data_IF_579461423327
#
_entry.id   IF_579461423327
#
_cell.length_a   1.000
_cell.length_b   1.000
_cell.length_c   1.000
_cell.angle_alpha   90.00
_cell.angle_beta   90.00
_cell.angle_gamma   90.00
#
_symmetry.space_group_name_H-M   'P 1'
#
loop_
_entity.id
_entity.type
_entity.pdbx_description
1 polymer ?
#
# COMPACT_ATOMS: atom_id res chain seq x y z
N UNK A 1 -51.31 -9.80 -3.55
CA UNK A 1 -50.61 -9.17 -2.39
C UNK A 1 -49.06 -9.56 -2.41
N UNK A 2 -48.20 -9.51 -3.36
CA UNK A 2 -47.13 -9.11 -3.81
C UNK A 2 -46.62 -8.05 -3.66
N UNK A 3 -45.63 -7.50 -2.38
CA UNK A 3 -44.88 -6.52 -2.09
C UNK A 3 -44.03 -7.24 -1.41
N UNK A 4 -43.36 -8.08 -1.53
CA UNK A 4 -41.86 -8.63 -0.62
C UNK A 4 -40.60 -9.26 -1.64
N UNK A 5 -40.76 -9.22 -3.05
CA UNK A 5 -39.43 -9.42 -3.81
C UNK A 5 -38.53 -8.93 -3.64
N UNK A 6 -38.15 -7.51 -3.37
CA UNK A 6 -37.11 -6.98 -3.19
C UNK A 6 -36.24 -6.84 -1.76
N UNK A 7 -36.51 -7.44 -0.80
CA UNK A 7 -35.89 -7.42 0.54
C UNK A 7 -35.78 -8.58 0.59
N UNK A 8 -34.07 -8.97 -0.28
CA UNK A 8 -33.31 -10.17 -0.13
C UNK A 8 -31.49 -10.12 -1.46
N UNK A 9 -32.53 -9.76 -2.47
CA UNK A 9 -31.63 -9.30 -3.48
C UNK A 9 -30.49 -8.77 -3.01
N UNK A 10 -30.05 -7.91 -2.46
CA UNK A 10 -28.87 -6.91 -2.14
C UNK A 10 -27.92 -7.93 -0.80
N UNK A 11 -28.66 -8.64 0.12
CA UNK A 11 -28.13 -8.97 0.67
C UNK A 11 -27.57 -10.59 -0.04
N UNK A 12 -28.06 -11.20 -0.67
CA UNK A 12 -27.31 -12.27 -1.69
C UNK A 12 -26.27 -11.70 -2.44
N UNK A 13 -26.63 -10.56 -2.92
CA UNK A 13 -25.15 -9.81 -3.62
C UNK A 13 -24.03 -9.50 -2.72
N UNK A 14 -24.22 -9.02 -1.72
CA UNK A 14 -23.41 -8.78 -0.45
C UNK A 14 -22.68 -10.31 -0.04
N UNK A 15 -23.32 -11.36 -0.22
CA UNK A 15 -22.30 -12.76 -0.11
C UNK A 15 -21.84 -13.05 -1.49
N UNK A 16 -22.22 -12.96 -2.40
CA UNK A 16 -21.31 -13.28 -3.39
C UNK A 16 -20.32 -12.49 -4.17
N UNK A 17 -20.22 -11.29 -3.38
CA UNK A 17 -19.29 -10.72 -3.28
C UNK A 17 -18.27 -10.52 -2.37
N UNK A 18 -18.87 -10.94 -1.66
CA UNK A 18 -17.66 -11.36 -0.03
C UNK A 18 -17.04 -12.83 -0.66
N UNK A 19 -17.81 -13.57 -1.11
CA UNK A 19 -17.46 -15.17 -1.76
C UNK A 19 -16.01 -15.00 -2.69
N UNK A 20 -16.75 -14.15 -3.81
CA UNK A 20 -15.59 -13.72 -4.75
C UNK A 20 -14.15 -12.98 -4.17
N UNK A 21 -14.43 -12.11 -3.29
CA UNK A 21 -13.34 -11.24 -3.25
C UNK A 21 -12.45 -12.49 -1.68
N UNK A 22 -13.13 -13.78 -1.87
CA UNK A 22 -12.07 -14.20 -0.73
C UNK A 22 -11.87 -13.71 0.57
N UNK A 23 -13.41 -13.07 0.98
CA UNK A 23 -13.38 -12.80 1.91
C UNK A 23 -14.73 -13.83 2.89
N UNK A 24 -14.65 -14.17 4.42
CA UNK A 24 -15.46 -14.71 5.16
C UNK A 24 -17.12 -13.65 4.72
N UNK A 25 -17.72 -14.62 4.77
CA UNK A 25 -19.23 -13.79 4.74
C UNK A 25 -19.61 -12.79 5.79
N UNK A 26 -20.21 -12.12 5.61
CA UNK A 26 -20.77 -11.00 7.06
C UNK A 26 -21.85 -11.59 7.78
N UNK A 27 -21.45 -11.76 8.64
CA UNK A 27 -22.45 -12.61 9.57
C UNK A 27 -23.67 -10.93 9.78
N UNK A 28 -25.03 -11.56 9.98
CA UNK A 28 -26.01 -11.00 10.12
C UNK A 28 -26.15 -10.95 11.69
N UNK A 29 -26.63 -9.88 12.77
CA UNK A 29 -27.33 -10.45 13.94
C UNK A 29 -28.39 -9.20 13.53
N UNK A 30 -29.60 -9.47 13.96
CA UNK A 30 -30.95 -9.31 14.41
C UNK A 30 -31.61 -9.00 15.45
N UNK A 31 -31.67 -7.67 16.32
CA UNK A 31 -31.83 -7.40 17.61
C UNK A 31 -32.66 -6.08 18.23
N UNK A 32 -34.03 -6.97 18.03
CA UNK A 32 -35.16 -6.04 18.18
C UNK A 32 -35.29 -5.27 16.97
N UNK A 33 -35.58 -3.85 16.73
CA UNK A 33 -35.27 -2.81 15.25
C UNK A 33 -34.28 -2.79 14.73
N UNK A 34 -33.18 -3.40 14.87
CA UNK A 34 -31.61 -2.47 14.34
C UNK A 34 -31.23 -4.17 14.00
N UNK A 35 -29.99 -4.04 13.00
CA UNK A 35 -29.37 -5.65 12.78
C UNK A 35 -27.87 -4.64 12.82
N UNK A 36 -27.36 -5.70 12.93
CA UNK A 36 -25.91 -5.63 12.87
C UNK A 36 -25.31 -6.09 11.94
N UNK A 37 -24.50 -5.82 10.76
CA UNK A 37 -23.77 -6.24 9.77
C UNK A 37 -22.43 -6.58 10.23
N UNK A 38 -21.55 -7.42 10.40
CA UNK A 38 -20.18 -7.39 10.77
C UNK A 38 -19.22 -8.08 9.52
N UNK A 39 -18.76 -6.66 8.95
CA UNK A 39 -17.91 -7.78 7.57
C UNK A 39 -16.51 -8.13 8.69
N UNK A 40 -16.45 -9.34 8.47
CA UNK A 40 -14.52 -9.66 8.32
C UNK A 40 -14.54 -9.30 7.16
N UNK A 41 -13.03 -8.33 7.63
CA UNK A 41 -12.39 -7.23 6.52
C UNK A 41 -10.94 -8.49 6.44
N UNK A 42 -11.25 -8.73 5.15
CA UNK A 42 -9.63 -9.92 4.33
C UNK A 42 -9.04 -9.14 5.36
N UNK A 43 -7.98 -9.76 5.99
CA UNK A 43 -6.46 -9.35 6.30
C UNK A 43 -5.90 -10.08 5.27
N UNK A 44 -5.71 -8.74 4.32
CA UNK A 44 -4.49 -8.93 3.21
C UNK A 44 -3.52 -9.71 4.17
N UNK A 45 -2.97 -11.22 3.64
CA UNK A 45 -2.57 -11.56 4.22
C UNK A 45 -1.18 -11.03 2.99
N UNK A 46 -1.13 -9.64 3.61
CA UNK A 46 0.69 -9.95 2.91
C UNK A 46 1.37 -10.81 3.54
N UNK A 47 1.63 -11.79 3.08
CA UNK A 47 2.39 -13.26 3.16
C UNK A 47 3.32 -12.52 4.35
N UNK A 48 3.74 -13.39 5.29
CA UNK A 48 4.76 -12.83 6.38
C UNK A 48 6.14 -13.85 6.41
N UNK A 49 6.63 -13.46 5.11
CA UNK A 49 7.78 -13.76 4.75
C UNK A 49 8.63 -13.07 4.72
N UNK A 50 8.74 -11.98 5.33
CA UNK A 50 10.36 -11.36 5.73
C UNK A 50 10.31 -11.14 7.78
N UNK A 51 11.01 -11.78 8.27
CA UNK A 51 11.53 -11.35 9.67
C UNK A 51 10.88 -10.30 10.52
N UNK A 52 10.58 -10.36 11.63
CA UNK A 52 10.06 -9.35 12.72
C UNK A 52 11.44 -8.30 12.58
N UNK A 53 11.84 -7.56 12.20
CA UNK A 53 12.83 -6.87 12.29
C UNK A 53 12.49 -5.51 11.75
N UNK A 54 12.44 -4.68 13.56
CA UNK A 54 11.96 -3.28 13.49
C UNK A 54 12.16 -2.42 11.73
N UNK A 55 10.87 -2.72 11.61
CA UNK A 55 11.29 -1.58 10.61
C UNK A 55 9.96 -0.39 10.57
N UNK A 56 10.64 0.83 10.65
CA UNK A 56 9.51 1.95 10.93
C UNK A 56 8.65 2.27 9.92
N UNK A 57 7.23 2.31 10.92
CA UNK A 57 5.78 2.05 9.65
C UNK A 57 6.78 2.89 8.32
N UNK A 58 6.72 1.79 7.13
CA UNK A 58 6.37 2.35 5.96
C UNK A 58 4.92 2.67 5.77
N UNK A 59 4.94 3.51 5.36
CA UNK A 59 3.69 4.03 4.60
C UNK A 59 3.58 3.69 3.44
N UNK A 60 2.16 2.78 3.02
CA UNK A 60 2.21 2.33 1.60
C UNK A 60 2.36 3.57 0.43
N UNK A 61 2.78 4.43 0.75
CA UNK A 61 3.44 5.40 -0.88
C UNK A 61 4.97 5.36 -0.74
N UNK A 62 5.43 5.46 0.42
CA UNK A 62 6.80 4.92 0.24
C UNK A 62 7.41 3.26 -0.31
N UNK A 63 6.22 1.97 0.01
CA UNK A 63 6.27 0.81 -0.44
C UNK A 63 6.38 0.66 -2.12
N UNK A 64 5.09 2.15 -2.52
CA UNK A 64 5.04 2.04 -3.66
C UNK A 64 6.45 2.71 -4.35
N UNK A 65 6.88 3.82 -4.18
CA UNK A 65 8.32 4.32 -4.30
C UNK A 65 9.16 3.10 -4.36
N UNK A 66 9.45 2.30 -3.45
CA UNK A 66 10.63 1.21 -3.73
C UNK A 66 10.49 0.61 -4.91
N UNK A 67 9.14 0.10 -4.88
CA UNK A 67 9.08 -0.93 -6.12
C UNK A 67 8.88 -0.10 -7.47
N UNK A 68 8.86 1.47 -7.99
CA UNK A 68 9.57 1.92 -8.53
C UNK A 68 11.00 2.09 -8.94
N UNK A 69 11.95 2.18 -7.85
CA UNK A 69 12.82 2.92 -7.82
C UNK A 69 14.02 1.33 -8.33
N UNK A 70 14.07 0.64 -9.79
CA UNK A 70 14.53 -0.08 -10.39
C UNK A 70 16.08 0.75 -10.79
N UNK A 71 16.55 1.95 -10.84
CA UNK A 71 17.47 2.53 -10.78
C UNK A 71 17.53 3.99 -10.42
N UNK A 72 18.62 4.79 -11.14
CA UNK A 72 19.07 5.97 -10.86
C UNK A 72 17.56 6.77 -11.39
N UNK A 73 17.05 7.10 -10.57
CA UNK A 73 15.48 8.41 -11.14
C UNK A 73 15.73 9.77 -10.60
N UNK A 74 15.18 10.72 -11.41
CA UNK A 74 15.31 11.35 -11.18
C UNK A 74 13.63 12.07 -10.17
N UNK A 75 13.55 13.35 -9.44
CA UNK A 75 12.29 13.29 -8.40
C UNK A 75 11.23 13.79 -9.64
N UNK A 76 11.03 14.54 -10.93
CA UNK A 76 10.07 14.16 -11.55
C UNK A 76 9.82 13.02 -11.83
N UNK A 77 10.77 12.38 -12.53
CA UNK A 77 10.34 11.04 -13.40
C UNK A 77 9.74 9.88 -12.48
N UNK A 78 10.13 10.13 -11.51
CA UNK A 78 9.34 9.38 -10.25
C UNK A 78 8.11 9.87 -9.98
N UNK A 79 8.08 11.05 -9.33
CA UNK A 79 6.64 11.55 -8.89
C UNK A 79 5.22 11.19 -10.34
N UNK A 80 5.92 11.18 -11.69
CA UNK A 80 5.31 11.10 -12.94
C UNK A 80 4.78 9.65 -13.03
N UNK A 81 5.48 8.54 -12.50
CA UNK A 81 5.37 7.41 -12.40
C UNK A 81 4.43 7.26 -11.16
N UNK A 82 4.60 7.92 -10.41
CA UNK A 82 3.41 7.53 -9.09
C UNK A 82 2.42 8.42 -9.12
N UNK A 83 2.60 8.81 -10.35
CA UNK A 83 0.68 9.80 -10.55
C UNK A 83 0.83 11.08 -9.66
N UNK A 84 2.07 11.49 -8.64
CA UNK A 84 2.03 12.34 -8.13
C UNK A 84 2.13 13.93 -8.09
N UNK A 85 0.92 14.94 -8.16
CA UNK A 85 1.23 15.85 -8.46
C UNK A 85 1.29 16.98 -7.36
N UNK A 86 1.67 16.86 -6.55
CA UNK A 86 1.59 17.82 -5.36
C UNK A 86 3.65 17.48 -4.96
N UNK A 87 4.43 18.06 -5.78
CA UNK A 87 5.84 17.74 -5.21
C UNK A 87 6.15 18.36 -3.62
N UNK A 88 5.48 19.13 -2.91
CA UNK A 88 6.01 19.34 -1.08
C UNK A 88 5.65 18.06 -0.74
N UNK A 89 4.07 17.89 -1.13
CA UNK A 89 3.57 16.37 -0.08
C UNK A 89 4.50 15.17 -0.65
N UNK A 90 4.73 15.34 -2.12
CA UNK A 90 6.05 14.35 -2.01
C UNK A 90 7.23 14.34 -1.79
N UNK A 91 7.97 15.05 -1.61
CA UNK A 91 8.93 15.42 -0.28
C UNK A 91 8.92 15.27 0.59
N UNK A 92 8.00 15.69 1.53
CA UNK A 92 7.74 15.90 2.62
C UNK A 92 7.30 14.33 3.25
N UNK A 93 6.32 13.61 2.39
CA UNK A 93 5.91 12.46 3.06
C UNK A 93 6.24 11.14 2.19
N UNK A 94 6.74 11.18 1.40
CA UNK A 94 7.50 10.05 0.73
C UNK A 94 8.87 9.75 0.45
N UNK A 95 9.45 10.98 -0.34
CA UNK A 95 11.02 11.45 -0.52
C UNK A 95 11.88 11.13 1.22
N UNK A 96 11.36 12.08 2.00
CA UNK A 96 12.14 12.25 3.07
C UNK A 96 12.12 11.19 3.93
N UNK A 97 10.90 10.60 4.04
CA UNK A 97 10.66 9.35 4.71
C UNK A 97 10.84 8.26 4.66
N UNK A 98 11.31 7.92 2.99
CA UNK A 98 12.11 7.04 2.49
C UNK A 98 13.47 7.54 2.42
N UNK A 99 14.18 8.20 2.74
CA UNK A 99 15.40 8.84 2.86
C UNK A 99 15.92 9.00 4.82
N UNK A 100 15.22 9.15 5.40
CA UNK A 100 15.32 9.16 6.96
C UNK A 100 15.39 7.89 7.64
N UNK A 101 14.71 6.82 6.44
CA UNK A 101 14.24 5.78 6.96
C UNK A 101 15.60 4.67 6.09
N UNK A 102 16.85 5.25 5.37
CA UNK A 102 18.00 4.04 4.93
C UNK A 102 17.09 3.39 3.83
N UNK A 103 16.39 3.79 3.73
CA UNK A 103 15.62 2.84 2.48
C UNK A 103 16.00 3.25 0.91
N UNK A 104 16.32 4.37 0.62
CA UNK A 104 16.71 5.04 -0.82
C UNK A 104 17.95 6.20 -0.02
N UNK A 105 18.81 6.53 -1.26
CA UNK A 105 19.64 7.11 -1.14
C UNK A 105 20.05 8.40 -2.45
N UNK A 106 20.84 9.44 -2.35
CA UNK A 106 21.04 10.15 -2.95
C UNK A 106 22.12 10.18 -3.67
N UNK A 107 22.09 10.26 -4.90
CA UNK A 107 23.59 10.16 -6.39
C UNK A 107 24.63 11.18 -5.72
N UNK A 108 24.12 12.44 -5.48
CA UNK A 108 25.05 13.60 -4.95
C UNK A 108 24.47 14.18 -3.59
N UNK A 109 25.29 13.84 -2.65
CA UNK A 109 24.68 13.91 -1.46
C UNK A 109 25.67 15.08 -0.93
N UNK A 110 26.75 15.78 -2.01
CA UNK A 110 27.21 16.96 -0.80
C UNK A 110 26.35 18.18 -2.00
N UNK A 111 25.42 18.31 -2.89
CA UNK A 111 24.73 19.05 -3.61
C UNK A 111 23.14 18.62 -3.68
N UNK A 112 22.66 18.65 -2.82
CA UNK A 112 20.99 18.49 -2.27
C UNK A 112 20.28 18.94 -3.04
N UNK A 113 20.63 19.93 -3.04
CA UNK A 113 19.91 20.76 -4.45
C UNK A 113 20.38 21.13 -5.70
N UNK A 114 21.04 20.07 -6.30
CA UNK A 114 21.70 20.07 -7.87
C UNK A 114 20.49 19.41 -8.66
N UNK A 115 20.78 20.02 -9.40
CA UNK A 115 20.15 19.97 -11.01
C UNK A 115 20.10 18.38 -11.47
N UNK A 116 20.78 18.00 -11.02
CA UNK A 116 21.23 16.49 -11.35
C UNK A 116 20.77 15.43 -10.34
N UNK A 117 20.15 15.89 -9.18
CA UNK A 117 20.27 14.95 -8.00
C UNK A 117 19.09 13.17 -8.40
N UNK A 118 19.75 12.46 -8.32
CA UNK A 118 18.86 11.25 -8.34
C UNK A 118 18.39 10.53 -7.00
N UNK A 119 17.65 9.58 -6.98
CA UNK A 119 17.48 8.56 -6.03
C UNK A 119 17.48 7.11 -6.45
N UNK A 120 18.37 6.39 -5.56
CA UNK A 120 18.37 4.51 -5.63
C UNK A 120 17.68 4.61 -4.50
N UNK A 121 17.40 3.06 -4.67
CA UNK A 121 17.52 1.87 -3.52
C UNK A 121 18.74 1.83 -2.48
N UNK A 122 19.09 1.91 -1.53
CA UNK A 122 20.38 1.36 -0.65
C UNK A 122 20.51 -0.20 -0.80
N UNK A 123 22.09 -0.17 -0.83
CA UNK A 123 21.75 -1.88 -0.59
C UNK A 123 21.11 -2.39 -0.24
N UNK A 124 20.75 -1.89 1.45
CA UNK A 124 19.92 -2.93 2.48
C UNK A 124 18.52 -3.19 1.79
N UNK A 125 18.10 -2.15 1.31
CA UNK A 125 17.16 -2.68 0.62
C UNK A 125 17.00 -3.60 -0.91
N UNK A 126 18.11 -3.13 -1.61
CA UNK A 126 18.08 -3.81 -2.93
C UNK A 126 18.21 -5.34 -2.53
N UNK A 127 18.51 -5.94 -1.62
CA UNK A 127 19.00 -7.13 -0.92
C UNK A 127 17.76 -7.56 -0.21
N UNK A 128 16.94 -6.66 0.96
CA UNK A 128 15.64 -7.28 1.03
C UNK A 128 14.45 -7.40 -0.69
N UNK A 129 15.03 -6.97 -1.61
CA UNK A 129 13.88 -6.72 -2.63
C UNK A 129 14.53 -8.21 -3.58
N UNK A 130 15.78 -8.51 -3.26
CA UNK A 130 16.34 -9.89 -4.46
C UNK A 130 15.32 -11.10 -3.52
N UNK A 131 14.47 -11.45 -3.91
CA UNK A 131 13.88 -13.08 -3.79
C UNK A 131 15.19 -14.13 -3.80
N UNK A 132 15.49 -14.24 -2.66
CA UNK A 132 16.29 -15.23 -2.34
C UNK A 132 15.64 -16.58 -2.93
N UNK A 133 15.78 -16.96 -3.90
CA UNK A 133 15.57 -18.12 -5.18
C UNK A 133 16.29 -18.87 -4.64
N UNK A 134 15.54 -19.86 -4.17
CA UNK A 134 15.79 -21.58 -3.90
C UNK A 134 14.67 -22.03 -3.57
#
# INVERSE_FOLDING_TARGET
MELVEQIGSGINRIKELCEESGVKIPAFDVSGNWFTVVFNRKNVEVTPQVTPQVTPQVTPQVEKLLSILNREMGRVEIMDIMGCKDKKNFVKNILNKALNNDLIEMTVPDKPKSRNQKYRLTDKEKALIIPVSK
#
